data_IF_515039431271
#
_entry.id   IF_515039431271
#
_cell.length_a   1.000
_cell.length_b   1.000
_cell.length_c   1.000
_cell.angle_alpha   90.00
_cell.angle_beta   90.00
_cell.angle_gamma   90.00
#
_symmetry.space_group_name_H-M   'P 1'
#
loop_
_entity.id
_entity.type
_entity.pdbx_description
1 polymer ?
#
# COMPACT_ATOMS: atom_id res chain seq x y z
N UNK A 1 -2.96 1.31 -12.41
CA UNK A 1 -3.39 0.73 -13.62
C UNK A 1 -4.59 1.33 -14.11
N UNK A 2 -5.42 2.22 -13.88
CA UNK A 2 -5.83 3.33 -14.84
C UNK A 2 -4.98 3.96 -15.38
N UNK A 3 -4.20 4.31 -15.02
CA UNK A 3 -3.15 4.87 -16.38
C UNK A 3 -2.78 3.92 -17.33
N UNK A 4 -3.11 2.52 -17.24
CA UNK A 4 -2.40 1.90 -18.36
C UNK A 4 -3.78 1.00 -18.98
N UNK A 5 -4.89 0.96 -18.56
CA UNK A 5 -6.46 0.58 -19.40
C UNK A 5 -7.29 1.46 -19.11
N UNK A 6 -7.30 2.79 -18.91
CA UNK A 6 -8.00 3.93 -19.16
C UNK A 6 -7.64 5.31 -18.29
N UNK A 7 -6.73 5.72 -19.44
CA UNK A 7 -5.79 6.87 -19.45
C UNK A 7 -6.91 8.33 -19.13
N UNK A 8 -8.02 8.15 -19.84
CA UNK A 8 -9.02 9.39 -19.88
C UNK A 8 -10.06 9.05 -18.58
N UNK A 9 -9.87 8.49 -17.63
CA UNK A 9 -10.58 8.30 -16.17
C UNK A 9 -9.30 8.05 -15.45
N UNK A 10 -8.51 8.49 -15.56
CA UNK A 10 -7.41 8.89 -14.31
C UNK A 10 -7.63 9.74 -13.48
N UNK A 11 -7.88 10.85 -14.00
CA UNK A 11 -8.65 12.37 -12.91
C UNK A 11 -9.75 12.11 -11.98
N UNK A 12 -10.65 11.76 -12.79
CA UNK A 12 -11.72 10.62 -11.55
C UNK A 12 -11.98 9.96 -11.12
N UNK A 13 -11.08 8.73 -11.30
CA UNK A 13 -10.61 7.83 -10.37
C UNK A 13 -9.75 8.36 -9.34
N UNK A 14 -8.82 9.25 -9.35
CA UNK A 14 -7.71 9.72 -8.48
C UNK A 14 -8.59 10.18 -7.27
N UNK A 15 -9.25 10.98 -8.18
CA UNK A 15 -10.15 12.06 -6.85
C UNK A 15 -10.98 11.33 -5.95
N UNK A 16 -11.87 10.24 -6.89
CA UNK A 16 -12.60 9.33 -5.97
C UNK A 16 -12.29 8.60 -4.61
N UNK A 17 -11.28 7.85 -5.62
CA UNK A 17 -10.04 6.98 -4.10
C UNK A 17 -9.40 7.77 -3.68
N UNK A 18 -8.98 9.05 -3.25
CA UNK A 18 -8.68 9.69 -2.16
C UNK A 18 -9.89 10.48 -1.30
N UNK A 19 -10.69 10.90 -1.94
CA UNK A 19 -11.95 11.08 -1.03
C UNK A 19 -12.58 9.96 -0.29
N UNK A 20 -12.74 8.80 -0.89
CA UNK A 20 -13.69 7.77 -0.21
C UNK A 20 -12.22 7.23 0.29
N UNK A 21 -11.36 6.87 0.29
CA UNK A 21 -10.08 6.70 1.13
C UNK A 21 -10.16 7.18 2.64
N UNK A 22 -10.57 9.12 2.73
CA UNK A 22 -10.27 9.69 3.71
C UNK A 22 -12.13 9.49 4.48
N UNK A 23 -13.09 9.01 3.98
CA UNK A 23 -14.55 8.17 4.49
C UNK A 23 -14.76 7.45 4.71
N UNK A 24 -13.49 6.70 4.82
CA UNK A 24 -13.22 5.30 5.91
C UNK A 24 -13.88 5.12 6.56
N UNK A 25 -13.20 6.49 7.97
CA UNK A 25 -14.03 6.30 9.25
C UNK A 25 -15.51 6.85 9.41
N UNK A 26 -16.18 7.19 8.47
CA UNK A 26 -17.64 7.23 8.52
C UNK A 26 -18.18 6.31 7.50
N UNK A 27 -17.95 5.42 6.54
CA UNK A 27 -18.62 4.36 6.37
C UNK A 27 -18.62 3.06 6.71
N UNK A 28 -16.75 2.74 7.28
CA UNK A 28 -16.85 1.63 7.89
C UNK A 28 -17.37 1.39 9.55
N UNK A 29 -17.61 1.92 10.43
CA UNK A 29 -18.10 2.11 11.72
C UNK A 29 -19.88 1.88 11.17
N UNK A 30 -20.18 1.94 10.28
CA UNK A 30 -22.29 1.89 10.54
C UNK A 30 -22.06 0.26 9.35
N UNK A 31 -21.18 -0.38 8.59
CA UNK A 31 -21.10 -1.65 8.15
C UNK A 31 -20.91 -2.57 9.22
N UNK A 32 -19.68 -2.61 10.22
CA UNK A 32 -19.42 -3.26 11.01
C UNK A 32 -20.63 -3.34 12.12
N UNK A 33 -21.59 -2.21 12.33
CA UNK A 33 -22.66 -1.77 12.89
C UNK A 33 -23.54 -2.70 12.62
N UNK A 34 -23.87 -2.69 10.91
CA UNK A 34 -25.18 -3.51 10.48
C UNK A 34 -24.50 -5.22 10.40
N UNK A 35 -23.54 -5.96 10.42
CA UNK A 35 -22.79 -6.90 9.70
C UNK A 35 -22.65 -7.71 11.11
N UNK A 36 -21.57 -7.47 12.46
CA UNK A 36 -21.30 -7.72 12.94
C UNK A 36 -22.53 -8.03 14.84
N UNK A 37 -22.38 -9.24 15.04
CA UNK A 37 -23.18 -9.04 16.42
C UNK A 37 -22.10 -8.10 17.86
N UNK A 38 -22.86 -7.92 18.78
CA UNK A 38 -22.00 -7.76 20.16
C UNK A 38 -20.75 -8.65 20.50
N UNK A 39 -21.40 -9.82 20.63
CA UNK A 39 -20.79 -11.43 21.06
C UNK A 39 -19.61 -11.51 20.25
N UNK A 40 -19.23 -11.18 18.57
CA UNK A 40 -18.24 -11.41 17.58
C UNK A 40 -17.23 -9.87 17.97
N UNK A 41 -17.62 -9.17 18.38
CA UNK A 41 -16.67 -7.56 18.69
C UNK A 41 -16.05 -7.41 20.21
N UNK A 42 -16.72 -9.14 20.43
CA UNK A 42 -15.76 -8.90 22.46
C UNK A 42 -14.99 -9.64 22.51
N UNK A 43 -14.83 -10.65 21.34
CA UNK A 43 -13.76 -11.92 20.75
C UNK A 43 -12.35 -11.34 21.71
N UNK A 44 -11.76 -11.88 22.49
CA UNK A 44 -10.24 -11.36 22.34
C UNK A 44 -9.27 -11.83 21.86
N UNK A 45 -8.46 -10.95 21.09
CA UNK A 45 -7.10 -11.43 20.33
C UNK A 45 -5.92 -11.65 21.10
N UNK A 46 -5.28 -12.31 20.74
CA UNK A 46 -4.31 -12.98 21.74
C UNK A 46 -3.62 -11.92 20.74
N UNK A 47 -2.26 -12.22 21.86
CA UNK A 47 -0.47 -11.10 21.01
C UNK A 47 -0.34 -12.14 20.10
N UNK A 48 -0.12 -10.60 19.07
CA UNK A 48 0.72 -11.34 18.13
C UNK A 48 2.39 -11.77 18.38
N UNK A 49 2.41 -13.25 17.48
CA UNK A 49 3.56 -13.66 17.67
C UNK A 49 5.16 -12.78 17.77
N UNK A 50 6.09 -13.26 18.20
CA UNK A 50 7.04 -12.78 17.66
C UNK A 50 7.90 -12.66 16.71
N UNK A 51 7.70 -12.32 15.80
CA UNK A 51 8.57 -11.73 14.31
C UNK A 51 10.37 -12.05 14.32
N UNK A 52 10.86 -13.38 14.16
CA UNK A 52 12.07 -12.51 14.36
C UNK A 52 12.92 -11.90 12.27
N UNK A 53 13.94 -11.05 13.25
CA UNK A 53 14.38 -10.46 12.29
C UNK A 53 14.52 -10.96 10.91
N UNK A 54 15.09 -11.77 10.69
CA UNK A 54 15.57 -12.55 9.46
C UNK A 54 14.19 -12.87 8.56
N UNK A 55 13.39 -13.55 9.62
CA UNK A 55 11.78 -13.31 8.65
C UNK A 55 11.17 -12.48 7.99
N UNK A 56 11.88 -11.39 8.96
CA UNK A 56 11.19 -9.96 8.51
C UNK A 56 11.55 -9.37 7.14
N UNK A 57 13.33 -9.71 6.61
CA UNK A 57 14.00 -9.73 6.24
C UNK A 57 13.81 -10.70 4.94
N UNK A 58 13.76 -11.93 4.96
CA UNK A 58 12.88 -13.31 4.35
C UNK A 58 11.74 -12.93 3.17
N UNK A 59 10.96 -11.94 3.84
CA UNK A 59 9.43 -11.79 3.62
C UNK A 59 9.48 -11.41 2.14
N UNK A 60 9.95 -10.26 2.43
CA UNK A 60 9.34 -9.63 0.78
C UNK A 60 10.29 -10.53 -0.56
N UNK A 61 11.40 -11.42 0.00
CA UNK A 61 12.36 -12.04 -1.39
C UNK A 61 11.33 -13.32 -1.55
N UNK A 62 10.73 -14.06 -0.44
CA UNK A 62 9.77 -15.00 -0.70
C UNK A 62 8.29 -14.52 -1.38
N UNK A 63 7.94 -13.45 -1.11
CA UNK A 63 6.90 -12.80 -1.82
C UNK A 63 7.09 -12.60 -3.46
N UNK A 64 8.05 -11.65 -3.40
CA UNK A 64 8.78 -11.66 -4.96
C UNK A 64 8.75 -12.97 -5.36
N UNK A 65 9.53 -13.75 -5.59
CA UNK A 65 9.76 -14.92 -5.72
C UNK A 65 8.46 -15.64 -6.05
N UNK A 66 7.37 -15.77 -5.46
CA UNK A 66 6.02 -16.72 -5.51
C UNK A 66 5.06 -15.55 -6.04
N UNK A 67 5.29 -14.25 -6.43
CA UNK A 67 4.74 -13.27 -7.25
C UNK A 67 5.42 -13.49 -8.77
N UNK A 68 6.61 -13.68 -8.81
CA UNK A 68 7.53 -13.76 -10.17
C UNK A 68 7.07 -15.02 -10.98
N UNK A 69 6.97 -16.14 -9.95
CA UNK A 69 6.47 -17.52 -10.69
C UNK A 69 5.07 -17.73 -10.77
N UNK A 70 3.48 -17.01 -10.26
CA UNK A 70 2.87 -17.34 -10.32
C UNK A 70 1.77 -16.13 -11.21
N UNK A 71 2.26 -15.04 -11.07
CA UNK A 71 1.30 -13.54 -11.47
C UNK A 71 2.45 -12.65 -11.74
N UNK A 72 3.45 -12.58 -12.87
CA UNK A 72 4.27 -11.45 -13.28
C UNK A 72 3.98 -10.82 -13.41
N UNK A 73 2.53 -10.69 -14.16
CA UNK A 73 2.27 -9.00 -14.29
C UNK A 73 2.04 -7.92 -13.29
N UNK A 74 2.05 -9.18 -12.23
CA UNK A 74 1.94 -8.00 -10.62
C UNK A 74 3.45 -7.65 -10.21
N UNK A 75 4.43 -8.31 -10.87
CA UNK A 75 5.81 -7.94 -10.56
C UNK A 75 6.45 -6.89 -10.12
N UNK A 76 5.65 -5.46 -11.05
CA UNK A 76 6.36 -4.37 -11.21
C UNK A 76 5.72 -3.63 -10.12
N UNK A 77 4.76 -4.08 -9.67
CA UNK A 77 3.92 -3.26 -8.25
C UNK A 77 4.65 -4.24 -7.05
N UNK A 78 4.54 -5.52 -6.77
CA UNK A 78 4.67 -6.10 -5.89
C UNK A 78 6.52 -6.02 -5.43
N UNK A 79 7.27 -5.97 -6.70
CA UNK A 79 8.68 -5.85 -6.73
C UNK A 79 8.98 -4.52 -5.99
N UNK A 80 8.49 -3.19 -6.54
CA UNK A 80 8.79 -2.14 -6.04
C UNK A 80 8.54 -2.13 -4.51
N UNK A 81 7.24 -2.56 -4.37
CA UNK A 81 7.05 -2.46 -3.25
C UNK A 81 7.86 -3.36 -2.22
N UNK A 82 8.23 -4.31 -2.16
CA UNK A 82 9.10 -5.18 -1.86
C UNK A 82 10.64 -5.15 -1.29
N UNK A 83 11.11 -3.92 -2.37
CA UNK A 83 12.26 -3.10 -2.43
C UNK A 83 12.56 -2.64 -1.50
N UNK A 84 10.67 -1.72 -1.18
CA UNK A 84 11.12 -0.60 -0.14
C UNK A 84 11.42 -0.96 1.45
N UNK A 85 10.30 -2.54 1.25
CA UNK A 85 10.41 -3.09 2.57
C UNK A 85 11.57 -4.01 2.55
N UNK A 86 11.88 -4.29 1.67
CA UNK A 86 13.86 -4.64 1.93
C UNK A 86 14.28 -3.76 2.48
N UNK A 87 14.71 -2.65 2.01
CA UNK A 87 15.37 -1.32 2.44
C UNK A 87 15.13 -1.06 3.72
N UNK A 88 14.16 -1.18 4.09
CA UNK A 88 13.67 -0.47 5.70
C UNK A 88 13.90 -1.79 6.31
N UNK A 89 13.75 -2.83 6.55
CA UNK A 89 14.23 -3.84 7.04
C UNK A 89 15.15 -5.04 6.99
N UNK A 90 16.47 -4.27 6.37
CA UNK A 90 17.32 -4.54 5.98
C UNK A 90 18.31 -4.17 7.24
N UNK A 91 18.18 -2.79 7.61
CA UNK A 91 18.73 -2.02 8.29
C UNK A 91 20.32 -1.61 8.04
N UNK A 92 20.81 -2.06 6.75
CA UNK A 92 22.27 -1.76 6.40
C UNK A 92 22.13 -0.35 5.22
N UNK A 93 21.16 0.18 5.23
CA UNK A 93 20.99 1.12 4.15
C UNK A 93 19.64 2.47 4.62
N UNK A 94 19.89 2.53 5.71
CA UNK A 94 19.06 3.55 6.87
C UNK A 94 19.12 4.73 6.32
N UNK A 95 20.30 5.57 5.10
CA UNK A 95 20.01 6.52 4.60
C UNK A 95 18.91 6.34 3.00
N UNK A 96 19.16 5.49 2.63
CA UNK A 96 18.01 5.27 1.58
C UNK A 96 16.73 4.84 1.62
N UNK A 97 16.42 4.55 2.85
CA UNK A 97 15.11 4.04 3.19
C UNK A 97 14.58 5.40 4.19
N UNK A 98 15.41 6.22 4.36
CA UNK A 98 15.00 7.87 5.11
C UNK A 98 14.63 8.82 4.16
N UNK A 99 15.53 8.75 3.40
CA UNK A 99 15.09 9.56 1.30
C UNK A 99 14.24 9.00 1.00
N UNK A 100 13.98 7.60 0.97
CA UNK A 100 12.77 7.01 0.05
C UNK A 100 11.34 7.62 0.98
N UNK A 101 11.43 7.51 1.80
CA UNK A 101 10.14 7.28 2.48
C UNK A 101 9.85 9.06 3.02
N UNK A 102 10.90 10.08 2.79
CA UNK A 102 10.61 11.20 3.08
C UNK A 102 10.66 12.27 1.99
N UNK A 103 12.14 12.36 1.54
CA UNK A 103 12.31 13.19 0.31
C UNK A 103 12.17 12.66 -1.05
N UNK A 104 12.20 11.71 -1.12
CA UNK A 104 11.54 10.99 -2.99
C UNK A 104 9.85 10.75 -3.11
N UNK A 105 9.58 10.58 -1.44
CA UNK A 105 7.98 10.29 -1.96
C UNK A 105 7.53 11.72 -2.27
N UNK A 106 8.02 12.66 -1.18
CA UNK A 106 7.11 13.81 -1.03
C UNK A 106 7.41 14.80 -2.63
N UNK A 107 8.76 14.64 -3.16
CA UNK A 107 8.77 14.86 -4.51
C UNK A 107 8.30 14.29 -5.70
N UNK A 108 8.09 12.91 -5.39
CA UNK A 108 7.13 12.32 -6.80
C UNK A 108 5.92 12.26 -6.24
N UNK A 109 5.22 12.83 -5.24
CA UNK A 109 3.77 12.85 -5.02
C UNK A 109 3.28 13.90 -5.22
N UNK A 110 4.51 15.08 -5.68
CA UNK A 110 4.14 16.81 -5.77
C UNK A 110 4.21 16.42 -7.41
N UNK A 111 4.72 16.10 -7.92
CA UNK A 111 4.52 15.34 -9.61
C UNK A 111 3.44 14.81 -9.90
N UNK A 112 2.97 13.99 -9.26
CA UNK A 112 2.25 13.08 -9.53
C UNK A 112 0.84 13.81 -9.30
N UNK A 113 0.74 14.55 -8.04
CA UNK A 113 -0.47 15.30 -7.77
C UNK A 113 -0.59 16.44 -8.87
N UNK A 114 0.36 16.65 -9.61
CA UNK A 114 0.22 17.96 -10.30
C UNK A 114 -0.15 16.99 -12.15
N UNK A 115 0.09 15.76 -12.30
CA UNK A 115 0.25 14.90 -13.28
C UNK A 115 -2.03 14.40 -13.80
N UNK A 116 -2.17 14.13 -12.37
CA UNK A 116 -3.56 13.51 -11.44
C UNK A 116 -4.47 15.21 -12.19
N UNK A 117 -4.24 15.85 -11.48
CA UNK A 117 -4.68 17.30 -11.87
C UNK A 117 -4.47 17.49 -13.42
N UNK A 118 -3.82 17.37 -14.24
CA UNK A 118 -3.76 17.89 -15.91
C UNK A 118 -4.69 17.15 -16.17
N UNK A 119 -5.23 15.82 -15.85
CA UNK A 119 -6.44 14.99 -16.15
C UNK A 119 -7.34 15.20 -15.94
N UNK A 120 -8.02 16.15 -15.20
CA UNK A 120 -8.93 16.88 -14.60
C UNK A 120 -9.82 18.04 -15.56
N UNK A 121 -9.19 17.85 -16.80
CA UNK A 121 -9.12 19.72 -17.61
C UNK A 121 -9.36 18.37 -19.18
#
# INVERSE_FOLDING_TARGET
LSGKLAPELLGAIAVAAYSYMALVPLIQPPIMKALTTEKERKIRMVQLRTVSKREKILFPAVLLLLVALLLPDAAPLLGMFCFGNLMRESGVVERLSDTVQNGLINIVTIFLGLSVGAKLV
#
